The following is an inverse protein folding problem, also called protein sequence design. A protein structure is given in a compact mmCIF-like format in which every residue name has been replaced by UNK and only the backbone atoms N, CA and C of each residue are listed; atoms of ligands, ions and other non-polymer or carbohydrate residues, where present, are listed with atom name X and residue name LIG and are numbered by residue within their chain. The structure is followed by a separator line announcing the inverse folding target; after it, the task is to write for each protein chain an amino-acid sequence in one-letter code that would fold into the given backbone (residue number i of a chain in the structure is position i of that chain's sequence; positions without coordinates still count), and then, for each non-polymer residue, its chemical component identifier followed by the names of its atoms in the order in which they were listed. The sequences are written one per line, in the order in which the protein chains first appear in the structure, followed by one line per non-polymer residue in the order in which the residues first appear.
data_IF_763509839178
#
_entry.id   IF_763509839178
#
_cell.length_a   1.000
_cell.length_b   1.000
_cell.length_c   1.000
_cell.angle_alpha   90.00
_cell.angle_beta   90.00
_cell.angle_gamma   90.00
#
_symmetry.space_group_name_H-M   'P 1'
#
loop_
_entity.id
_entity.type
_entity.pdbx_description
1 polymer ?
#
# COMPACT_ATOMS: atom_id res chain seq x y z
N UNK A 1 -10.70 3.52 -11.29
CA UNK A 1 -9.89 4.00 -9.87
C UNK A 1 -10.05 2.41 -9.11
N UNK A 2 -8.97 1.96 -8.33
CA UNK A 2 -8.71 1.15 -7.64
C UNK A 2 -9.06 2.29 -6.33
N UNK A 3 -10.17 1.58 -5.20
CA UNK A 3 -10.51 2.05 -4.28
C UNK A 3 -10.20 1.31 -2.58
N UNK A 4 -9.31 2.34 -1.85
CA UNK A 4 -8.54 1.50 -0.62
C UNK A 4 -9.24 2.12 0.18
N UNK A 5 -9.14 1.15 1.44
CA UNK A 5 -9.60 1.90 2.88
C UNK A 5 -8.60 0.93 4.06
N UNK A 6 -8.92 1.92 4.91
CA UNK A 6 -7.80 0.64 6.00
C UNK A 6 -8.80 0.70 6.93
N UNK A 7 -8.20 0.16 7.11
CA UNK A 7 -9.21 -1.03 8.51
C UNK A 7 -8.63 -1.88 9.58
N UNK A 8 -9.27 -1.54 11.16
CA UNK A 8 -8.33 -2.28 11.50
C UNK A 8 -8.71 -4.03 11.55
N UNK A 9 -7.78 -4.98 12.12
CA UNK A 9 -7.52 -6.36 11.64
C UNK A 9 -8.66 -7.65 12.31
N UNK A 10 -9.32 -6.98 13.60
CA UNK A 10 -10.06 -7.19 14.39
C UNK A 10 -11.43 -7.29 13.61
N UNK A 11 -11.97 -5.94 12.82
CA UNK A 11 -13.05 -5.98 12.13
C UNK A 11 -13.09 -6.95 11.00
N UNK A 12 -12.30 -7.21 10.29
CA UNK A 12 -12.32 -8.10 9.46
C UNK A 12 -12.96 -9.58 9.82
N UNK A 13 -13.79 -9.84 8.51
CA UNK A 13 -14.38 -11.81 8.64
C UNK A 13 -13.53 -12.69 9.31
N UNK A 14 -13.23 -13.37 9.86
CA UNK A 14 -12.07 -14.45 10.41
C UNK A 14 -11.61 -15.13 9.36
N UNK A 15 -12.25 -15.49 8.02
CA UNK A 15 -11.65 -15.82 6.75
C UNK A 15 -10.16 -14.94 6.16
N UNK A 16 -10.50 -13.67 5.96
CA UNK A 16 -9.34 -12.84 5.49
C UNK A 16 -8.58 -12.60 6.61
N UNK A 17 -8.79 -12.26 8.13
CA UNK A 17 -7.77 -12.30 9.44
C UNK A 17 -6.93 -13.93 9.04
N UNK A 18 -7.46 -14.97 8.47
CA UNK A 18 -6.74 -16.41 8.09
C UNK A 18 -5.66 -15.50 6.99
N UNK A 19 -5.93 -14.80 6.14
CA UNK A 19 -5.09 -14.78 4.86
C UNK A 19 -3.91 -13.81 5.60
N UNK A 20 -4.38 -12.87 6.20
CA UNK A 20 -3.52 -11.86 6.31
C UNK A 20 -2.26 -12.30 7.30
N UNK A 21 -2.13 -13.93 8.15
CA UNK A 21 -1.75 -14.14 8.97
C UNK A 21 -0.72 -15.14 7.93
N UNK A 22 -1.04 -15.91 6.90
CA UNK A 22 -0.34 -16.44 6.05
C UNK A 22 0.65 -15.34 5.09
N UNK A 23 0.21 -14.16 4.83
CA UNK A 23 0.86 -13.14 4.21
C UNK A 23 1.63 -12.26 4.90
N UNK A 24 2.07 -12.57 6.55
CA UNK A 24 3.03 -11.96 7.22
C UNK A 24 2.11 -10.41 7.96
N UNK A 25 1.32 -10.18 7.88
CA UNK A 25 0.50 -9.11 8.59
C UNK A 25 -0.46 -9.45 9.70
N UNK A 26 -0.12 -10.20 10.24
CA UNK A 26 -1.07 -10.93 11.65
C UNK A 26 -0.69 -10.11 12.72
N UNK A 27 -0.11 -9.51 13.06
CA UNK A 27 0.79 -9.02 13.96
C UNK A 27 0.28 -7.00 13.65
N UNK A 28 -0.08 -6.55 12.23
CA UNK A 28 -0.61 -5.71 12.48
C UNK A 28 -1.97 -5.30 12.68
N UNK A 29 -2.20 -4.08 13.50
CA UNK A 29 -3.69 -3.85 14.24
C UNK A 29 -4.33 -3.12 12.96
N UNK A 30 -3.81 -2.47 11.96
CA UNK A 30 -4.61 -1.75 10.47
C UNK A 30 -3.77 -2.12 9.50
N UNK A 31 -4.70 -2.75 8.86
CA UNK A 31 -4.39 -3.43 7.15
C UNK A 31 -5.16 -2.39 6.62
N UNK A 32 -4.27 -2.05 5.02
CA UNK A 32 -5.00 -1.65 3.61
C UNK A 32 -5.35 -2.67 2.77
N UNK A 33 -6.99 -2.17 2.39
CA UNK A 33 -7.27 -3.59 1.73
C UNK A 33 -7.73 -2.02 0.15
N UNK A 34 -6.83 -2.66 -0.93
CA UNK A 34 -7.14 -2.43 -2.25
C UNK A 34 -7.90 -3.23 -3.23
N UNK A 35 -9.10 -2.74 -3.48
CA UNK A 35 -9.65 -3.33 -4.75
C UNK A 35 -9.45 -2.76 -6.13
N UNK A 36 -9.13 -4.15 -6.74
CA UNK A 36 -8.23 -3.55 -8.31
C UNK A 36 -9.45 -4.08 -9.17
N UNK A 37 -9.68 -4.64 -10.30
CA UNK A 37 -10.36 -4.63 -11.52
C UNK A 37 -10.54 -6.29 -11.10
N UNK A 38 -9.14 -6.99 -10.55
CA UNK A 38 -9.41 -8.45 -11.15
C UNK A 38 -8.66 -8.70 -9.62
N UNK A 39 -8.42 -8.41 -8.60
CA UNK A 39 -8.28 -8.93 -7.58
C UNK A 39 -7.97 -8.19 -6.13
N UNK A 40 -8.09 -8.57 -5.10
CA UNK A 40 -7.99 -7.54 -3.68
C UNK A 40 -6.75 -8.02 -3.56
N UNK A 41 -5.55 -6.61 -2.95
CA UNK A 41 -4.85 -6.63 -2.49
C UNK A 41 -4.73 -6.29 -0.89
N UNK A 42 -3.99 -7.18 0.13
CA UNK A 42 -4.08 -6.83 1.43
C UNK A 42 -2.53 -6.03 1.71
N UNK A 43 -2.56 -5.07 2.36
CA UNK A 43 -0.93 -4.58 2.57
C UNK A 43 -1.11 -3.67 3.97
N UNK A 44 0.35 -3.84 4.74
CA UNK A 44 0.43 -2.55 5.32
C UNK A 44 0.17 -1.25 4.98
N UNK A 45 -0.46 -0.56 5.92
CA UNK A 45 -1.42 0.75 5.79
C UNK A 45 0.14 1.50 5.27
N UNK A 46 -0.05 2.26 4.47
CA UNK A 46 0.86 3.02 3.98
C UNK A 46 1.35 4.05 5.13
N UNK A 47 2.47 4.39 5.22
CA UNK A 47 2.79 5.69 6.67
C UNK A 47 2.39 6.68 5.65
N UNK A 48 1.71 7.97 6.24
CA UNK A 48 1.29 8.98 5.79
C UNK A 48 2.71 9.70 5.13
N UNK A 49 3.92 9.52 6.20
CA UNK A 49 5.13 10.67 5.87
C UNK A 49 6.18 9.87 5.35
N UNK A 50 6.11 8.50 5.51
CA UNK A 50 6.41 7.60 4.01
C UNK A 50 6.42 8.09 2.58
N UNK A 51 5.33 8.36 2.50
CA UNK A 51 4.42 8.40 1.27
C UNK A 51 4.92 9.81 0.64
N UNK A 52 4.42 10.73 1.88
CA UNK A 52 5.50 12.35 1.62
C UNK A 52 7.05 12.18 1.18
N UNK A 53 7.90 11.33 1.98
CA UNK A 53 9.12 11.19 1.07
C UNK A 53 9.40 10.08 0.45
N UNK A 54 9.16 9.54 0.16
CA UNK A 54 8.91 8.85 -1.44
C UNK A 54 8.87 10.06 -2.48
N UNK A 55 7.23 10.72 -2.22
CA UNK A 55 7.41 11.68 -3.13
C UNK A 55 8.22 12.52 -3.81
N UNK A 56 9.25 12.78 -2.62
CA UNK A 56 10.32 13.78 -2.89
C UNK A 56 11.45 13.03 -3.44
N UNK A 57 11.51 11.82 -3.21
CA UNK A 57 12.57 11.14 -3.45
C UNK A 57 12.02 10.98 -5.19
N UNK A 58 11.25 10.48 -5.13
CA UNK A 58 10.37 10.26 -7.07
C UNK A 58 10.87 11.17 -7.93
N UNK A 59 10.82 12.36 -7.11
CA UNK A 59 10.21 13.67 -8.16
C UNK A 59 11.80 13.93 -8.58
N UNK A 60 12.92 13.65 -7.58
CA UNK A 60 14.10 14.02 -7.96
C UNK A 60 14.37 12.91 -8.96
N UNK A 61 14.14 11.50 -8.69
CA UNK A 61 14.65 10.92 -9.55
C UNK A 61 14.44 10.90 -11.15
N UNK A 62 12.87 11.34 -11.13
CA UNK A 62 12.21 11.54 -11.80
C UNK A 62 12.96 12.82 -13.26
N UNK A 63 13.22 13.42 -12.48
CA UNK A 63 13.89 14.81 -12.44
C UNK A 63 15.11 14.27 -13.38
N UNK A 64 15.99 13.91 -12.96
CA UNK A 64 17.13 13.32 -13.04
C UNK A 64 17.19 12.15 -14.29
N UNK A 65 16.40 11.57 -14.66
CA UNK A 65 15.94 10.75 -15.81
C UNK A 65 15.47 11.59 -17.00
N UNK A 66 14.66 12.60 -16.61
CA UNK A 66 14.01 13.47 -17.88
C UNK A 66 15.39 13.97 -18.48
N UNK A 67 16.40 14.50 -17.66
CA UNK A 67 17.66 15.02 -18.04
C UNK A 67 18.60 14.19 -19.01
N UNK A 68 18.80 13.14 -18.18
CA UNK A 68 19.23 11.71 -19.01
C UNK A 68 18.93 11.47 -20.35
N UNK A 69 17.87 11.78 -20.43
CA UNK A 69 17.00 10.78 -21.82
C UNK A 69 16.54 12.18 -22.57
N UNK A 70 16.95 13.38 -21.95
CA UNK A 70 16.67 14.70 -22.96
C UNK A 70 15.11 14.95 -22.85
N UNK A 71 14.37 14.72 -22.26
CA UNK A 71 12.61 15.10 -22.33
C UNK A 71 12.99 16.32 -21.08
#
# INVERSE_FOLDING_TARGET
MPKSFNIERENLPPVVQGWLRVVGLADEETVEIIFTESEVLLRRPMSPQLRAWAKGVSDKYDRAFREIVGL
#
